data_IF_184746989158
#
_entry.id   IF_184746989158
#
_cell.length_a   1.000
_cell.length_b   1.000
_cell.length_c   1.000
_cell.angle_alpha   90.00
_cell.angle_beta   90.00
_cell.angle_gamma   90.00
#
_symmetry.space_group_name_H-M   'P 1'
#
loop_
_entity.id
_entity.type
_entity.pdbx_description
1 polymer ?
#
# COMPACT_ATOMS: atom_id res chain seq x y z
N UNK A 1 -2.03 36.09 3.86
CA UNK A 1 -0.99 35.69 4.97
C UNK A 1 0.16 35.28 4.34
N UNK A 2 1.37 35.85 4.40
CA UNK A 2 2.39 36.07 3.94
C UNK A 2 3.36 34.86 4.49
N UNK A 3 3.83 33.74 3.76
CA UNK A 3 4.66 32.98 4.18
C UNK A 3 5.99 33.45 4.55
N UNK A 4 6.13 32.45 5.92
CA UNK A 4 7.52 33.34 6.49
C UNK A 4 8.81 31.78 5.64
N UNK A 5 10.38 32.91 5.56
CA UNK A 5 10.97 31.90 5.14
C UNK A 5 12.07 30.84 5.57
N UNK A 6 12.26 29.84 4.99
CA UNK A 6 12.78 29.26 6.15
C UNK A 6 14.44 29.46 6.14
N UNK A 7 14.81 28.98 7.91
CA UNK A 7 16.21 29.65 8.27
C UNK A 7 17.04 28.78 8.22
N UNK A 8 17.77 28.47 7.65
CA UNK A 8 19.00 27.64 7.90
C UNK A 8 20.15 28.48 8.60
N UNK A 9 20.22 28.14 9.66
CA UNK A 9 21.80 28.87 10.34
C UNK A 9 22.76 27.55 10.93
N UNK A 10 24.12 28.22 10.03
CA UNK A 10 25.25 27.13 10.86
C UNK A 10 25.56 27.11 12.47
N UNK A 11 25.83 26.17 12.95
CA UNK A 11 25.96 26.06 14.27
C UNK A 11 27.56 25.42 14.60
N UNK A 12 28.01 27.31 15.26
CA UNK A 12 29.54 26.90 14.98
C UNK A 12 30.37 25.99 16.36
N UNK A 13 30.76 25.26 16.45
CA UNK A 13 31.28 24.68 16.97
C UNK A 13 32.62 23.82 16.85
N UNK A 14 33.65 24.37 16.97
CA UNK A 14 34.86 24.36 16.75
C UNK A 14 35.50 23.86 18.37
N UNK A 15 35.54 22.51 18.03
CA UNK A 15 36.27 21.49 19.21
C UNK A 15 37.80 21.42 18.83
N UNK A 16 38.79 22.13 19.43
CA UNK A 16 40.35 21.64 19.29
C UNK A 16 40.71 20.72 19.91
N UNK A 17 40.82 19.61 19.39
CA UNK A 17 41.97 18.74 20.44
C UNK A 17 43.32 19.00 19.27
N UNK A 18 44.74 19.04 20.06
CA UNK A 18 45.49 19.23 20.29
C UNK A 18 46.54 18.20 19.19
N UNK A 19 46.94 18.37 18.00
CA UNK A 19 47.67 17.57 16.93
C UNK A 19 49.05 17.77 17.55
N UNK A 20 49.88 16.42 17.74
CA UNK A 20 51.02 16.78 17.29
C UNK A 20 51.40 16.51 15.88
N UNK A 21 52.61 16.72 14.99
CA UNK A 21 52.26 16.65 13.46
C UNK A 21 52.56 14.86 13.01
N UNK A 22 51.59 14.38 12.32
CA UNK A 22 51.14 13.69 11.64
C UNK A 22 49.87 12.79 11.44
N UNK A 23 48.98 13.41 11.19
CA UNK A 23 47.74 13.13 10.38
C UNK A 23 46.67 14.60 10.66
N UNK A 24 45.94 14.01 9.58
CA UNK A 24 44.59 15.14 8.77
C UNK A 24 43.63 15.20 9.46
N UNK A 25 43.62 16.97 10.04
CA UNK A 25 41.68 16.78 11.14
C UNK A 25 40.93 16.36 9.63
N UNK A 26 40.14 15.78 10.26
CA UNK A 26 38.96 15.50 9.51
C UNK A 26 38.12 16.55 10.36
N UNK A 27 37.23 17.74 9.84
CA UNK A 27 36.38 18.19 9.80
C UNK A 27 34.86 17.74 10.09
N UNK A 28 33.81 17.49 10.88
CA UNK A 28 32.48 17.46 10.46
C UNK A 28 31.36 18.98 10.55
N UNK A 29 30.57 18.88 9.73
CA UNK A 29 29.82 19.98 9.31
C UNK A 29 27.96 19.05 9.52
N UNK A 30 27.64 19.89 11.18
CA UNK A 30 26.15 19.61 11.61
C UNK A 30 24.96 20.49 10.44
N UNK A 31 24.64 20.03 9.79
CA UNK A 31 22.79 21.15 9.49
C UNK A 31 21.46 20.38 9.97
N UNK A 32 21.37 21.52 10.99
CA UNK A 32 19.99 21.52 12.01
C UNK A 32 19.03 22.41 10.98
N UNK A 33 17.75 21.44 10.50
CA UNK A 33 16.96 22.36 9.80
C UNK A 33 15.43 22.22 10.90
N UNK A 34 14.95 23.10 11.33
CA UNK A 34 13.58 23.45 11.92
C UNK A 34 13.09 23.62 11.13
N UNK A 35 11.71 22.64 11.09
CA UNK A 35 10.34 22.51 10.32
C UNK A 35 9.62 23.14 11.52
N UNK A 36 8.66 24.34 11.05
CA UNK A 36 7.17 24.76 11.70
C UNK A 36 5.86 23.98 11.44
N UNK A 37 5.12 23.72 12.56
CA UNK A 37 3.46 23.07 12.56
C UNK A 37 3.51 22.75 11.35
N UNK A 38 3.36 23.69 10.04
CA UNK A 38 2.70 23.46 9.14
C UNK A 38 3.65 22.76 7.83
N UNK A 39 4.46 22.78 7.74
CA UNK A 39 4.95 22.16 6.51
C UNK A 39 5.36 20.57 7.10
N UNK A 40 4.95 19.74 7.50
CA UNK A 40 4.71 18.52 7.46
C UNK A 40 4.19 17.81 6.61
N UNK A 41 3.89 18.69 5.52
CA UNK A 41 3.11 18.02 4.10
C UNK A 41 4.76 17.65 3.57
N UNK A 42 4.27 16.33 2.86
CA UNK A 42 5.21 16.09 1.69
C UNK A 42 6.04 17.17 0.90
N UNK A 43 5.73 18.11 0.67
CA UNK A 43 6.13 19.34 0.22
C UNK A 43 7.46 20.42 1.27
N UNK A 44 6.78 19.83 2.42
CA UNK A 44 7.93 20.25 3.59
C UNK A 44 9.49 20.00 3.32
N UNK A 45 8.95 18.22 3.40
CA UNK A 45 9.85 17.27 3.96
C UNK A 45 11.53 17.62 2.80
N UNK A 46 10.13 17.04 1.15
CA UNK A 46 11.51 17.15 0.19
C UNK A 46 12.07 18.40 0.18
N UNK A 47 11.36 19.67 0.49
CA UNK A 47 12.52 20.60 0.17
C UNK A 47 13.67 20.75 1.53
N UNK A 48 13.56 20.16 2.48
CA UNK A 48 14.32 20.05 3.74
C UNK A 48 15.28 19.06 3.05
N UNK A 49 14.96 17.90 2.40
CA UNK A 49 16.32 16.67 1.82
C UNK A 49 16.62 17.22 0.44
N UNK A 50 16.34 17.96 -0.10
CA UNK A 50 16.55 19.00 -1.56
C UNK A 50 18.03 19.96 -1.02
N UNK A 51 17.47 20.63 0.18
CA UNK A 51 18.33 21.46 0.66
C UNK A 51 19.87 20.86 1.17
N UNK A 52 19.77 20.16 1.89
CA UNK A 52 20.44 19.09 2.79
C UNK A 52 21.44 18.33 1.84
N UNK A 53 20.99 18.00 0.87
CA UNK A 53 21.96 17.25 -0.55
C UNK A 53 22.62 18.30 -1.41
N UNK A 54 22.23 19.90 -1.46
CA UNK A 54 23.02 20.69 -2.05
C UNK A 54 23.88 21.30 -1.16
N UNK A 55 23.66 21.20 0.34
CA UNK A 55 24.62 21.14 0.66
C UNK A 55 25.81 20.99 1.01
N UNK A 56 25.74 19.67 0.92
CA UNK A 56 26.35 18.67 0.67
C UNK A 56 26.91 18.16 -0.55
N UNK A 57 26.50 18.18 -2.33
CA UNK A 57 27.19 18.76 -2.80
C UNK A 57 28.05 19.67 -3.22
N UNK A 58 27.41 21.26 -2.43
CA UNK A 58 28.42 22.51 -3.35
C UNK A 58 28.72 23.56 -2.08
N UNK A 59 29.64 23.08 -1.09
CA UNK A 59 30.11 24.05 0.00
C UNK A 59 30.15 25.47 -0.58
N UNK A 60 29.15 25.96 -0.01
CA UNK A 60 29.04 27.88 -0.61
C UNK A 60 30.21 28.53 -0.20
N UNK A 61 31.21 28.54 -0.30
CA UNK A 61 31.88 29.51 0.25
C UNK A 61 31.28 30.98 1.17
N UNK A 62 31.29 31.12 2.06
CA UNK A 62 30.61 32.38 3.38
C UNK A 62 30.87 33.77 2.59
N UNK A 63 29.66 34.29 1.98
CA UNK A 63 29.86 35.72 2.07
C UNK A 63 30.41 36.51 3.50
N UNK A 64 31.63 37.23 3.27
CA UNK A 64 31.30 38.55 4.13
C UNK A 64 29.88 39.39 4.25
N UNK A 65 29.29 39.53 5.63
CA UNK A 65 29.01 40.87 5.95
C UNK A 65 28.24 40.62 7.09
N UNK A 66 28.14 41.21 8.44
CA UNK A 66 27.17 41.29 9.69
C UNK A 66 26.31 41.78 9.10
N UNK A 67 24.93 42.31 9.91
CA UNK A 67 24.06 43.08 10.18
C UNK A 67 23.28 42.33 11.27
N UNK A 68 23.53 42.59 12.56
CA UNK A 68 22.67 42.38 13.78
C UNK A 68 21.38 43.26 13.54
N UNK A 69 20.33 42.78 14.46
CA UNK A 69 19.84 43.46 15.52
C UNK A 69 18.57 42.41 15.80
N UNK A 70 18.17 42.33 16.92
CA UNK A 70 17.46 41.54 18.03
C UNK A 70 16.03 41.18 17.77
N UNK A 71 15.72 40.19 18.51
CA UNK A 71 14.06 40.01 18.93
C UNK A 71 14.12 38.67 19.63
N UNK A 72 14.38 38.24 20.78
CA UNK A 72 13.36 37.46 21.50
C UNK A 72 13.23 36.14 21.36
N UNK A 73 13.74 35.07 22.55
CA UNK A 73 13.71 33.60 23.09
C UNK A 73 12.14 33.41 23.03
N UNK A 74 11.53 32.40 21.79
CA UNK A 74 10.58 31.32 22.61
C UNK A 74 10.81 29.82 22.06
N UNK A 75 11.45 28.97 22.97
CA UNK A 75 11.75 27.73 22.68
C UNK A 75 10.92 26.69 22.59
N UNK A 76 10.20 25.86 21.50
CA UNK A 76 9.72 25.16 21.36
C UNK A 76 10.49 23.46 20.75
N UNK A 77 10.38 22.32 21.69
CA UNK A 77 11.03 21.55 21.91
C UNK A 77 10.68 20.50 20.30
N UNK A 78 11.38 20.70 18.94
CA UNK A 78 10.73 19.54 18.08
C UNK A 78 12.19 18.70 18.36
N UNK A 79 12.03 17.52 17.98
CA UNK A 79 13.03 16.17 17.58
C UNK A 79 14.02 16.64 16.13
N UNK A 80 15.22 16.91 17.02
CA UNK A 80 16.49 17.19 15.71
C UNK A 80 16.53 15.97 14.57
N UNK A 81 16.30 15.98 13.43
CA UNK A 81 17.09 14.61 12.50
C UNK A 81 18.15 15.37 12.16
N UNK A 82 19.55 14.22 12.56
CA UNK A 82 21.33 14.71 12.80
C UNK A 82 21.35 13.69 11.87
N UNK A 83 21.77 14.64 10.63
CA UNK A 83 22.62 13.69 9.72
C UNK A 83 24.06 13.99 9.62
N UNK A 84 24.79 12.60 9.65
CA UNK A 84 26.04 12.57 9.70
C UNK A 84 26.65 12.22 8.67
N UNK A 85 27.22 12.96 7.73
CA UNK A 85 28.24 12.84 6.30
C UNK A 85 29.90 12.88 6.62
N UNK A 86 30.70 11.72 6.36
CA UNK A 86 31.87 11.32 6.25
C UNK A 86 32.38 11.82 4.59
N UNK A 87 33.71 12.42 4.74
CA UNK A 87 34.25 13.05 3.48
C UNK A 87 35.33 11.35 3.70
N UNK A 88 34.99 11.33 2.35
CA UNK A 88 36.17 10.00 2.10
C UNK A 88 35.25 8.54 1.41
N UNK A 89 34.57 8.78 0.33
CA UNK A 89 34.33 7.05 0.29
C UNK A 89 33.04 7.24 -1.01
N UNK A 90 33.30 7.06 -2.41
CA UNK A 90 33.11 7.07 -3.44
C UNK A 90 32.48 5.59 -3.15
N UNK A 91 30.64 5.17 -3.53
CA UNK A 91 30.48 4.19 -4.17
C UNK A 91 29.29 3.46 -2.73
N UNK A 92 27.97 3.48 -3.28
CA UNK A 92 26.87 3.48 -3.97
C UNK A 92 25.78 4.30 -3.54
N UNK A 93 26.04 5.53 -2.96
CA UNK A 93 24.44 6.06 -2.28
C UNK A 93 23.64 6.45 -4.05
N UNK A 94 23.81 6.00 -4.52
CA UNK A 94 23.20 6.29 -5.93
C UNK A 94 22.14 5.52 -6.59
N UNK A 95 21.84 3.45 -5.87
CA UNK A 95 21.15 2.76 -5.93
C UNK A 95 20.05 3.21 -5.38
N UNK A 96 20.33 3.98 -4.07
CA UNK A 96 18.82 4.24 -3.09
C UNK A 96 17.52 5.71 -3.83
N UNK A 97 18.70 6.78 -4.66
CA UNK A 97 18.02 7.52 -5.23
C UNK A 97 17.20 7.62 -6.17
N UNK A 98 17.46 6.41 -6.54
CA UNK A 98 16.65 6.23 -7.99
C UNK A 98 15.18 5.77 -7.41
N UNK A 99 15.28 5.38 -6.36
CA UNK A 99 13.64 5.10 -5.80
C UNK A 99 12.63 6.24 -5.46
N UNK A 100 13.93 7.10 -5.10
CA UNK A 100 13.23 8.80 -4.72
C UNK A 100 12.40 9.03 -5.62
N UNK A 101 12.43 9.17 -6.78
CA UNK A 101 12.00 9.93 -8.37
C UNK A 101 11.13 9.29 -9.11
N UNK A 102 10.89 7.81 -8.88
CA UNK A 102 9.65 7.57 -9.41
C UNK A 102 8.34 8.34 -9.17
N UNK A 103 7.51 8.99 -10.24
CA UNK A 103 6.59 9.39 -9.57
C UNK A 103 5.41 8.93 -8.51
N UNK A 104 5.60 9.76 -7.62
CA UNK A 104 3.86 9.05 -7.50
C UNK A 104 2.78 8.76 -7.56
N UNK A 105 2.90 7.80 -8.26
CA UNK A 105 1.67 6.79 -8.41
C UNK A 105 1.53 6.24 -6.77
N UNK A 106 0.07 6.13 -6.71
CA UNK A 106 -0.02 5.79 -5.13
C UNK A 106 -0.33 4.46 -5.30
N UNK A 107 0.57 3.92 -4.28
CA UNK A 107 0.85 2.35 -4.13
C UNK A 107 0.24 1.43 -3.37
N UNK A 108 -1.28 0.92 -4.22
CA UNK A 108 -2.04 0.23 -3.60
C UNK A 108 -1.58 -1.18 -3.69
N UNK A 109 -0.23 -1.60 -3.24
CA UNK A 109 0.12 -3.20 -3.52
C UNK A 109 0.38 -3.78 -2.09
N UNK A 110 -0.90 -4.65 -2.11
CA UNK A 110 -0.77 -5.85 -0.79
C UNK A 110 -0.06 -6.81 -0.62
N UNK A 111 1.04 -6.22 0.20
CA UNK A 111 2.09 -7.19 -0.10
C UNK A 111 2.08 -8.38 1.24
N UNK A 112 2.03 -7.78 2.34
CA UNK A 112 2.14 -8.15 3.67
C UNK A 112 0.91 -9.36 3.52
N UNK A 113 1.15 -10.58 4.03
CA UNK A 113 -0.11 -11.56 4.78
C UNK A 113 -0.18 -11.02 6.31
N UNK A 114 -1.38 -10.98 7.13
CA UNK A 114 -1.77 -11.19 8.21
C UNK A 114 -2.32 -12.37 8.56
N UNK A 115 -2.10 -13.07 10.17
CA UNK A 115 -3.06 -14.61 10.60
C UNK A 115 -2.39 -13.82 12.10
N UNK A 116 -3.73 -13.67 12.47
CA UNK A 116 -3.77 -13.97 14.58
C UNK A 116 -2.59 -12.19 14.26
N UNK A 117 -1.91 -12.25 15.04
CA UNK A 117 -0.96 -11.04 15.64
C UNK A 117 -0.16 -10.80 14.63
N UNK A 118 0.23 -11.46 13.63
CA UNK A 118 1.72 -11.88 12.82
C UNK A 118 1.24 -10.73 11.47
N UNK A 119 2.31 -10.07 11.80
CA UNK A 119 2.07 -9.32 9.95
C UNK A 119 3.46 -9.88 9.83
N UNK A 120 3.60 -11.35 8.47
CA UNK A 120 4.37 -11.73 7.77
C UNK A 120 5.84 -10.43 6.56
N UNK A 121 6.82 -10.74 6.28
CA UNK A 121 7.58 -10.53 5.46
C UNK A 121 6.93 -10.00 4.26
N UNK A 122 7.15 -8.99 3.40
CA UNK A 122 6.39 -8.49 2.19
C UNK A 122 6.81 -9.78 1.26
N UNK A 123 5.81 -10.15 0.30
CA UNK A 123 5.78 -11.28 -0.86
C UNK A 123 5.80 -12.79 0.40
N UNK A 124 6.08 -13.11 1.34
CA UNK A 124 6.80 -14.22 1.67
C UNK A 124 5.53 -15.11 1.77
N UNK A 125 4.16 -15.14 2.16
CA UNK A 125 2.71 -15.91 1.23
C UNK A 125 1.99 -15.33 0.52
N UNK A 126 2.81 -14.04 -0.09
CA UNK A 126 1.56 -13.78 -1.44
C UNK A 126 2.97 -13.60 -3.06
N UNK A 127 2.09 -13.77 -3.93
CA UNK A 127 3.16 -13.96 -5.30
C UNK A 127 3.48 -12.77 -5.13
N UNK A 128 4.42 -12.11 -5.47
CA UNK A 128 5.60 -11.07 -5.78
C UNK A 128 4.59 -10.49 -7.35
N UNK A 129 4.31 -9.27 -7.09
CA UNK A 129 4.44 -8.42 -8.50
C UNK A 129 4.93 -7.58 -8.45
N UNK A 130 4.57 -7.10 -9.58
CA UNK A 130 5.74 -5.52 -10.40
C UNK A 130 5.31 -4.54 -9.49
N UNK A 131 6.49 -3.64 -9.68
CA UNK A 131 5.77 -2.48 -8.82
C UNK A 131 5.10 -1.09 -9.79
N UNK A 132 3.93 -1.41 -9.45
CA UNK A 132 3.19 -0.13 -10.07
C UNK A 132 2.79 0.23 -11.82
N UNK A 133 1.56 -0.40 -11.87
CA UNK A 133 0.65 -0.02 -12.91
C UNK A 133 -0.95 -0.23 -12.52
N UNK A 134 -1.77 0.03 -12.41
CA UNK A 134 -3.63 -0.17 -12.08
C UNK A 134 -3.61 -1.28 -13.38
N UNK A 135 -4.19 -2.71 -12.95
CA UNK A 135 -4.92 -3.75 -13.73
C UNK A 135 -5.85 -2.37 -14.42
N UNK A 136 -6.46 -2.30 -15.58
CA UNK A 136 -7.50 -3.05 -16.26
C UNK A 136 -7.99 -4.18 -16.72
N UNK A 137 -9.72 -3.66 -17.18
CA UNK A 137 -9.92 -5.06 -17.43
C UNK A 137 -9.34 -5.86 -18.53
N UNK A 138 -8.59 -4.65 -19.62
CA UNK A 138 -7.88 -5.27 -20.60
C UNK A 138 -6.46 -5.81 -20.45
N UNK A 139 -5.99 -6.27 -19.44
CA UNK A 139 -4.90 -6.49 -18.94
C UNK A 139 -5.18 -8.34 -18.59
N UNK A 140 -7.07 -8.30 -18.93
CA UNK A 140 -6.95 -10.03 -19.02
C UNK A 140 -7.04 -11.10 -17.92
N UNK A 141 -5.80 -11.57 -17.96
CA UNK A 141 -5.23 -12.87 -17.19
C UNK A 141 -4.76 -12.22 -16.08
N UNK A 142 -4.00 -10.99 -16.25
CA UNK A 142 -3.51 -10.35 -14.85
C UNK A 142 -4.17 -10.16 -13.97
N UNK A 143 -5.54 -9.60 -14.46
CA UNK A 143 -6.55 -9.40 -12.90
C UNK A 143 -6.51 -10.46 -12.05
N UNK A 144 -6.35 -11.45 -11.88
CA UNK A 144 -6.56 -12.84 -11.73
C UNK A 144 -5.47 -12.66 -10.27
N UNK A 145 -4.04 -12.14 -10.61
CA UNK A 145 -3.24 -12.42 -9.19
C UNK A 145 -2.44 -11.51 -9.62
N UNK A 146 -2.79 -10.37 -10.47
CA UNK A 146 -1.25 -9.20 -11.09
C UNK A 146 -0.54 -9.41 -12.14
N UNK A 147 0.06 -8.40 -12.57
CA UNK A 147 1.34 -9.24 -13.57
C UNK A 147 2.21 -10.31 -12.97
N UNK A 148 2.57 -11.29 -13.43
CA UNK A 148 3.62 -12.07 -13.40
C UNK A 148 2.99 -13.38 -11.94
N UNK A 149 1.81 -12.92 -11.51
CA UNK A 149 0.79 -13.51 -10.78
C UNK A 149 0.45 -15.03 -10.79
N UNK A 150 0.74 -15.14 -12.27
CA UNK A 150 0.06 -16.87 -12.41
C UNK A 150 1.24 -17.61 -11.85
N UNK A 151 2.50 -17.30 -11.71
CA UNK A 151 3.00 -18.25 -11.13
C UNK A 151 3.51 -18.11 -9.43
N UNK A 152 3.69 -19.35 -8.55
CA UNK A 152 3.60 -18.65 -7.03
C UNK A 152 5.26 -19.85 -6.97
N UNK A 153 6.19 -20.16 -7.61
CA UNK A 153 7.09 -21.06 -7.50
C UNK A 153 7.91 -20.41 -5.95
N UNK A 154 7.97 -18.97 -6.02
CA UNK A 154 8.61 -18.53 -4.79
C UNK A 154 7.69 -18.28 -3.80
N UNK A 155 6.85 -18.28 -3.64
CA UNK A 155 5.59 -18.57 -2.30
C UNK A 155 5.62 -19.36 -1.83
N UNK A 156 5.78 -19.09 0.04
CA UNK A 156 5.65 -19.59 1.01
C UNK A 156 3.62 -20.35 0.87
N UNK A 157 3.09 -21.41 1.88
CA UNK A 157 2.48 -21.32 2.17
C UNK A 157 1.78 -21.43 3.14
N UNK A 158 1.22 -20.55 3.57
CA UNK A 158 0.59 -20.52 4.79
C UNK A 158 -0.42 -21.52 5.33
N UNK A 159 -0.26 -21.90 6.52
CA UNK A 159 -1.27 -22.64 7.13
C UNK A 159 -2.55 -22.25 8.03
N UNK A 160 -3.49 -22.11 7.86
CA UNK A 160 -4.45 -21.54 8.65
C UNK A 160 -5.54 -22.69 9.24
N UNK A 161 -6.48 -22.46 10.39
CA UNK A 161 -8.20 -22.78 10.08
C UNK A 161 -8.94 -22.21 9.60
N UNK A 162 -9.93 -23.08 9.15
CA UNK A 162 -11.43 -22.32 8.81
C UNK A 162 -11.90 -21.61 10.45
N UNK A 163 -12.20 -20.85 9.81
CA UNK A 163 -12.59 -19.54 11.29
C UNK A 163 -11.82 -18.62 11.65
N UNK A 164 -10.70 -19.04 11.22
CA UNK A 164 -9.36 -18.49 11.69
C UNK A 164 -9.82 -16.74 11.16
N UNK A 165 -9.21 -15.48 11.26
CA UNK A 165 -8.75 -14.05 10.81
C UNK A 165 -7.61 -13.73 10.37
N UNK A 166 -7.44 -13.56 8.94
CA UNK A 166 -6.59 -13.82 8.04
C UNK A 166 -7.03 -11.62 7.86
N UNK A 167 -5.82 -11.45 7.36
CA UNK A 167 -5.66 -9.83 6.45
C UNK A 167 -4.42 -9.82 5.68
N UNK A 168 -4.50 -8.47 4.87
CA UNK A 168 -3.29 -7.87 3.95
C UNK A 168 -3.23 -6.53 4.01
N UNK A 169 -2.36 -6.54 4.12
CA UNK A 169 -1.52 -5.15 4.49
C UNK A 169 -0.77 -4.29 2.87
N UNK A 170 -1.45 -3.39 3.23
CA UNK A 170 -0.52 -2.33 1.77
C UNK A 170 0.55 -2.01 1.99
N UNK A 171 0.98 -1.51 1.14
CA UNK A 171 2.58 -1.00 1.33
C UNK A 171 2.93 0.58 1.43
N UNK A 172 1.30 1.55 1.03
CA UNK A 172 1.44 2.53 1.31
C UNK A 172 -0.49 2.55 1.73
N UNK A 173 -0.94 3.88 2.64
CA UNK A 173 -1.81 3.65 3.00
C UNK A 173 -3.05 3.93 1.67
N UNK A 174 -4.03 3.18 1.41
CA UNK A 174 -4.85 3.24 0.02
C UNK A 174 -6.09 4.22 0.34
N UNK A 175 -5.88 5.22 -0.65
CA UNK A 175 -6.86 6.50 -0.45
C UNK A 175 -7.11 6.54 -1.51
N UNK A 176 -7.78 5.79 -2.52
CA UNK A 176 -8.83 5.64 -4.06
C UNK A 176 -9.98 4.88 -3.59
N UNK A 177 -10.92 5.51 -3.83
CA UNK A 177 -12.59 5.03 -3.25
C UNK A 177 -12.45 4.03 -3.92
N UNK A 178 -13.13 3.06 -3.24
CA UNK A 178 -13.44 1.37 -4.09
C UNK A 178 -13.97 0.29 -2.98
N UNK A 179 -14.69 -0.52 -3.32
CA UNK A 179 -14.54 -1.50 -2.48
C UNK A 179 -13.61 -2.11 -2.74
N UNK A 180 -13.16 -3.32 -1.33
CA UNK A 180 -12.51 -4.26 -1.39
C UNK A 180 -12.87 -5.78 -0.84
N UNK A 181 -12.91 -6.47 -1.84
CA UNK A 181 -12.86 -8.06 -1.70
C UNK A 181 -11.98 -9.23 -1.90
N UNK A 182 -12.32 -10.49 -0.72
CA UNK A 182 -11.30 -11.27 -0.96
C UNK A 182 -12.20 -12.58 -0.92
N UNK A 183 -11.66 -13.45 -1.99
CA UNK A 183 -12.25 -14.81 -2.58
C UNK A 183 -11.01 -15.85 -2.51
N UNK A 184 -11.43 -17.25 -2.16
CA UNK A 184 -10.70 -18.35 -1.96
C UNK A 184 -10.94 -19.47 -3.76
N UNK A 185 -10.15 -19.84 -4.03
CA UNK A 185 -10.16 -20.59 -5.25
C UNK A 185 -9.20 -21.78 -4.73
N UNK A 186 -10.08 -23.01 -4.92
CA UNK A 186 -9.22 -24.29 -4.33
C UNK A 186 -8.48 -24.68 -5.60
N UNK A 187 -7.47 -25.40 -5.06
CA UNK A 187 -6.48 -26.10 -6.65
C UNK A 187 -7.21 -27.26 -6.18
N UNK A 188 -7.22 -27.65 -7.61
CA UNK A 188 -7.51 -28.93 -8.02
C UNK A 188 -6.70 -29.81 -8.14
N UNK A 189 -7.06 -30.61 -8.28
CA UNK A 189 -6.54 -32.33 -8.12
C UNK A 189 -5.51 -32.21 -9.34
N UNK A 190 -4.09 -32.94 -8.24
CA UNK A 190 -2.96 -33.04 -9.39
C UNK A 190 -2.17 -31.98 -9.46
N UNK A 191 -2.57 -30.57 -8.81
CA UNK A 191 -1.64 -29.43 -8.91
C UNK A 191 -1.30 -28.90 -7.42
N UNK A 192 -0.72 -28.14 -7.10
CA UNK A 192 0.01 -27.42 -6.08
C UNK A 192 -0.64 -26.04 -5.92
N UNK A 193 -0.89 -25.21 -4.80
CA UNK A 193 -0.92 -23.84 -4.89
C UNK A 193 0.42 -23.43 -5.77
N UNK A 194 1.18 -23.59 -5.70
CA UNK A 194 2.90 -22.81 -6.12
C UNK A 194 2.77 -23.15 -8.19
N UNK A 195 2.01 -24.00 -8.57
CA UNK A 195 1.59 -24.62 -9.58
C UNK A 195 0.26 -24.11 -10.22
N UNK A 196 -0.05 -23.80 -9.47
CA UNK A 196 -1.68 -23.27 -9.91
C UNK A 196 -2.10 -21.85 -10.34
N UNK A 197 -2.46 -21.59 -11.43
CA UNK A 197 -2.55 -20.01 -12.28
C UNK A 197 -3.85 -19.39 -11.34
N UNK A 198 -4.96 -19.99 -10.90
CA UNK A 198 -6.18 -19.39 -10.24
C UNK A 198 -6.99 -19.09 -11.62
N UNK A 199 -6.88 -20.42 -12.25
CA UNK A 199 -7.81 -20.69 -13.76
C UNK A 199 -9.19 -21.08 -13.57
N UNK A 200 -8.95 -21.28 -12.39
CA UNK A 200 -10.71 -22.16 -11.65
C UNK A 200 -12.05 -21.44 -11.32
N UNK A 201 -12.70 -21.86 -10.54
CA UNK A 201 -13.85 -20.98 -10.04
C UNK A 201 -13.55 -20.56 -8.43
N UNK A 202 -14.08 -18.97 -8.42
CA UNK A 202 -13.28 -18.50 -7.24
C UNK A 202 -14.57 -18.11 -6.25
N UNK A 203 -14.63 -18.29 -5.28
CA UNK A 203 -16.13 -17.98 -4.46
C UNK A 203 -15.59 -16.40 -3.40
N UNK A 204 -16.53 -16.03 -3.15
CA UNK A 204 -16.18 -14.75 -2.82
C UNK A 204 -16.27 -14.46 -1.31
N UNK A 205 -15.33 -14.27 -0.04
CA UNK A 205 -15.56 -14.65 1.51
C UNK A 205 -15.83 -13.72 1.71
N UNK A 206 -15.47 -12.32 1.73
CA UNK A 206 -16.13 -11.22 2.18
C UNK A 206 -15.55 -9.94 0.88
N UNK A 207 -16.59 -9.28 1.54
CA UNK A 207 -16.32 -8.01 0.64
C UNK A 207 -16.53 -6.36 1.59
N UNK A 208 -16.16 -5.53 1.33
CA UNK A 208 -16.33 -3.91 1.93
C UNK A 208 -16.71 -3.29 1.08
N UNK A 209 -17.62 -2.47 1.27
CA UNK A 209 -18.10 -1.68 0.19
C UNK A 209 -18.06 -0.01 0.92
N UNK A 210 -19.15 0.64 0.48
CA UNK A 210 -20.01 1.98 1.01
C UNK A 210 -20.28 2.14 2.45
N UNK A 211 -20.30 2.85 3.31
CA UNK A 211 -21.00 2.98 4.69
C UNK A 211 -22.85 2.81 4.51
N UNK A 212 -23.61 1.82 5.05
CA UNK A 212 -24.74 2.12 5.05
C UNK A 212 -25.50 3.22 5.45
N UNK A 213 -26.90 3.57 5.21
CA UNK A 213 -27.56 4.63 5.24
C UNK A 213 -27.17 5.82 4.75
N UNK A 214 -26.32 5.76 3.50
CA UNK A 214 -25.80 7.37 2.73
C UNK A 214 -27.29 7.81 2.41
N UNK A 215 -27.14 9.38 2.68
CA UNK A 215 -27.91 10.09 2.56
C UNK A 215 -27.35 11.51 1.16
N UNK A 216 -28.00 12.12 0.05
CA UNK A 216 -27.31 12.80 -0.52
C UNK A 216 -26.01 14.04 -0.23
N UNK A 217 -26.39 14.41 1.12
CA UNK A 217 -25.68 15.11 1.89
C UNK A 217 -23.94 14.70 2.46
N UNK A 218 -24.49 13.43 1.87
CA UNK A 218 -22.90 12.45 2.83
C UNK A 218 -21.32 12.59 1.85
N UNK A 219 -20.74 12.91 2.40
CA UNK A 219 -19.62 13.30 2.16
C UNK A 219 -18.37 12.52 1.45
N UNK A 220 -17.44 12.52 0.50
CA UNK A 220 -16.69 11.53 0.15
C UNK A 220 -16.21 10.39 1.27
N UNK A 221 -15.82 11.05 2.61
CA UNK A 221 -15.13 10.65 3.61
C UNK A 221 -16.21 9.75 4.53
N UNK A 222 -17.02 10.09 4.50
CA UNK A 222 -18.87 9.24 4.94
C UNK A 222 -19.64 8.45 4.01
N UNK A 223 -18.46 8.16 2.63
CA UNK A 223 -19.23 7.61 1.30
C UNK A 223 -18.22 5.99 1.82
N UNK A 224 -17.19 6.15 1.30
CA UNK A 224 -16.15 4.99 0.64
C UNK A 224 -15.93 4.67 2.43
N UNK A 225 -15.91 3.80 3.02
CA UNK A 225 -15.33 3.79 4.11
C UNK A 225 -13.90 3.28 3.92
N UNK A 226 -13.13 4.06 4.76
CA UNK A 226 -11.62 4.06 4.39
C UNK A 226 -10.89 2.76 5.53
N UNK A 227 -10.24 1.98 5.08
CA UNK A 227 -9.38 0.66 4.63
C UNK A 227 -9.54 0.50 6.51
N UNK A 228 -9.82 -0.29 7.21
CA UNK A 228 -8.85 -0.44 8.80
C UNK A 228 -7.66 -0.73 8.63
N UNK A 229 -6.88 -0.01 9.57
CA UNK A 229 -4.85 -0.76 9.43
C UNK A 229 -5.32 -1.18 10.91
N UNK A 230 -4.74 -2.91 10.90
CA UNK A 230 -5.23 -3.86 9.37
C UNK A 230 -6.30 -4.45 9.01
N UNK A 231 -6.16 -4.48 7.67
CA UNK A 231 -7.79 -5.07 7.38
C UNK A 231 -7.60 -6.29 7.30
N UNK A 232 -9.05 -7.33 8.05
CA UNK A 232 -8.74 -8.22 8.05
C UNK A 232 -10.11 -9.04 7.84
N UNK A 233 -10.25 -10.33 7.88
CA UNK A 233 -11.68 -11.02 7.48
C UNK A 233 -11.54 -12.69 7.93
N UNK A 234 -12.52 -12.78 8.01
CA UNK A 234 -12.23 -14.50 8.64
C UNK A 234 -12.67 -15.09 7.14
N UNK A 235 -11.59 -16.81 7.37
CA UNK A 235 -11.76 -17.64 6.29
C UNK A 235 -13.41 -18.20 7.00
N UNK A 236 -14.06 -18.53 6.04
CA UNK A 236 -15.28 -19.24 6.43
C UNK A 236 -15.20 -20.58 6.98
N UNK A 237 -15.72 -20.41 8.38
CA UNK A 237 -15.73 -22.13 9.10
C UNK A 237 -16.05 -23.14 8.23
N UNK A 238 -17.50 -22.65 7.69
CA UNK A 238 -17.01 -24.16 6.47
C UNK A 238 -16.56 -24.65 5.48
N UNK A 239 -15.13 -23.81 5.13
CA UNK A 239 -14.56 -23.84 4.34
C UNK A 239 -13.46 -25.37 4.04
N UNK A 240 -13.71 -26.11 3.04
CA UNK A 240 -13.16 -27.22 2.98
C UNK A 240 -11.89 -27.52 3.01
N UNK A 241 -11.29 -28.20 3.78
CA UNK A 241 -9.91 -28.41 3.72
C UNK A 241 -8.86 -28.51 2.74
N UNK A 242 -7.68 -28.08 2.80
CA UNK A 242 -6.96 -27.62 1.29
C UNK A 242 -6.34 -26.60 1.14
N UNK A 243 -5.64 -26.82 -0.17
CA UNK A 243 -4.69 -25.88 -0.60
C UNK A 243 -5.82 -24.58 -1.96
N UNK A 244 -5.70 -23.47 -1.19
CA UNK A 244 -6.29 -22.05 -2.17
C UNK A 244 -5.35 -21.03 -2.13
N UNK A 245 -5.74 -20.47 -3.54
CA UNK A 245 -5.58 -19.00 -3.21
C UNK A 245 -6.36 -18.27 -2.75
N UNK A 246 -5.63 -17.23 -2.08
CA UNK A 246 -6.64 -16.31 -1.26
C UNK A 246 -6.18 -15.18 -2.13
N UNK A 247 -7.39 -14.45 -2.76
CA UNK A 247 -6.89 -13.30 -3.88
C UNK A 247 -7.82 -12.08 -2.83
N UNK A 248 -6.62 -10.99 -2.55
CA UNK A 248 -7.37 -10.18 -2.05
C UNK A 248 -7.40 -8.88 -3.03
N UNK A 249 -8.50 -7.92 -3.17
CA UNK A 249 -8.54 -7.03 -4.27
C UNK A 249 -8.75 -5.52 -3.93
N UNK A 250 -8.69 -4.66 -4.20
CA UNK A 250 -9.20 -3.14 -4.22
C UNK A 250 -9.69 -2.92 -6.11
N UNK A 251 -10.94 -2.28 -6.17
CA UNK A 251 -11.09 -1.65 -7.35
C UNK A 251 -11.35 -0.15 -6.90
N UNK A 252 -10.54 0.41 -7.43
CA UNK A 252 -10.68 2.44 -7.50
C UNK A 252 -11.36 2.49 -8.50
N UNK A 253 -12.41 3.51 -7.94
CA UNK A 253 -13.64 4.08 -8.67
C UNK A 253 -13.48 5.08 -9.15
N UNK A 254 -12.02 6.13 -9.02
CA UNK A 254 -11.89 7.45 -8.97
C UNK A 254 -12.40 7.88 -10.43
N UNK A 255 -12.14 6.91 -11.36
CA UNK A 255 -11.65 6.78 -12.69
C UNK A 255 -13.12 6.27 -14.12
N UNK A 256 -13.72 5.52 -12.75
CA UNK A 256 -14.72 4.87 -13.24
C UNK A 256 -15.94 5.38 -13.95
N UNK A 257 -16.13 6.60 -14.00
CA UNK A 257 -17.20 7.43 -14.83
C UNK A 257 -16.97 7.09 -16.16
N UNK A 258 -15.88 6.72 -16.57
CA UNK A 258 -15.42 6.75 -18.20
C UNK A 258 -15.45 5.03 -18.38
N UNK A 259 -15.91 4.80 -19.07
CA UNK A 259 -15.58 3.53 -19.53
C UNK A 259 -14.74 2.58 -19.42
N UNK A 260 -14.06 1.71 -18.68
CA UNK A 260 -12.86 0.91 -18.40
C UNK A 260 -12.20 1.88 -18.21
N UNK A 261 -12.65 2.78 -17.34
CA UNK A 261 -11.28 3.64 -15.98
C UNK A 261 -11.67 3.00 -14.78
N UNK A 262 -12.08 1.85 -14.73
CA UNK A 262 -11.96 0.96 -13.21
C UNK A 262 -10.25 0.59 -13.44
N UNK A 263 -9.87 0.91 -12.38
CA UNK A 263 -8.79 0.44 -11.44
C UNK A 263 -8.31 -0.95 -10.94
N UNK A 264 -7.74 -1.61 -10.69
CA UNK A 264 -8.09 -3.27 -10.08
C UNK A 264 -6.45 -3.49 -9.55
N UNK A 265 -6.25 -3.62 -8.34
CA UNK A 265 -4.79 -4.00 -7.65
C UNK A 265 -4.90 -5.47 -6.34
N UNK A 266 -5.36 -6.67 -7.59
CA UNK A 266 -5.27 -7.97 -6.96
C UNK A 266 -4.32 -8.00 -6.35
N UNK A 267 -3.89 -9.08 -5.14
CA UNK A 267 -2.59 -9.90 -4.37
C UNK A 267 -3.15 -10.97 -4.22
N UNK A 268 -2.47 -12.07 -4.82
CA UNK A 268 -2.58 -13.31 -4.13
C UNK A 268 -2.08 -14.07 -3.48
N UNK A 269 -2.13 -14.35 -2.24
CA UNK A 269 -1.88 -15.34 -1.10
C UNK A 269 -1.89 -16.97 -1.06
N UNK A 270 -0.64 -17.50 -0.95
CA UNK A 270 -0.90 -19.24 -1.14
C UNK A 270 -1.46 -19.59 0.57
N UNK A 271 -2.41 -20.08 0.52
CA UNK A 271 -3.05 -20.75 2.11
C UNK A 271 -3.44 -22.50 1.73
N UNK A 272 -3.04 -22.99 3.03
CA UNK A 272 -3.30 -24.48 3.20
C UNK A 272 -4.31 -24.20 4.47
N UNK A 273 -5.86 -24.47 4.43
CA UNK A 273 -6.86 -24.52 5.07
C UNK A 273 -6.78 -25.72 5.57
N UNK A 274 -7.07 -25.96 7.08
CA UNK A 274 -7.18 -27.32 7.67
C UNK A 274 -9.20 -26.66 8.37
N UNK A 275 -9.39 -28.00 8.43
CA UNK A 275 -10.85 -27.76 9.01
C UNK A 275 -11.01 -29.22 9.75
N UNK A 276 -10.73 -29.42 10.87
CA UNK A 276 -11.10 -29.97 11.68
C UNK A 276 -12.49 -30.71 11.89
N UNK A 277 -13.47 -29.79 11.40
CA UNK A 277 -14.79 -30.08 11.75
C UNK A 277 -15.51 -30.45 10.64
N UNK A 278 -15.01 -30.66 8.99
CA UNK A 278 -15.40 -30.65 8.22
C UNK A 278 -15.95 -32.17 7.75
N UNK A 279 -16.89 -32.60 7.59
CA UNK A 279 -17.75 -33.71 6.70
C UNK A 279 -17.70 -34.24 5.32
N UNK A 280 -17.61 -34.82 4.88
CA UNK A 280 -17.32 -35.18 3.44
C UNK A 280 -19.21 -34.72 3.41
N UNK A 281 -19.00 -33.73 1.96
CA UNK A 281 -20.51 -33.75 1.57
C UNK A 281 -20.83 -32.30 2.10
N UNK A 282 -20.14 -31.87 3.36
CA UNK A 282 -20.62 -30.28 3.77
C UNK A 282 -20.75 -29.48 2.61
N UNK A 283 -21.34 -28.21 3.29
CA UNK A 283 -21.76 -26.79 2.26
C UNK A 283 -20.85 -26.91 0.84
N UNK A 284 -21.03 -26.68 -0.37
CA UNK A 284 -20.55 -26.09 -1.09
C UNK A 284 -19.84 -24.98 -1.37
N UNK A 285 -18.74 -24.04 -1.47
CA UNK A 285 -18.36 -22.94 -1.71
C UNK A 285 -19.48 -22.27 -3.23
N UNK A 286 -19.92 -21.26 -2.92
CA UNK A 286 -20.64 -20.28 -3.82
C UNK A 286 -21.81 -19.52 -3.64
N UNK A 287 -22.05 -18.29 -4.80
CA UNK A 287 -21.78 -19.07 -6.57
C UNK A 287 -20.05 -18.57 -6.19
N UNK A 288 -19.90 -18.94 -7.37
CA UNK A 288 -18.98 -18.93 -7.75
C UNK A 288 -18.66 -17.70 -9.07
N UNK A 289 -17.08 -17.79 -9.40
CA UNK A 289 -16.86 -16.96 -10.80
C UNK A 289 -15.80 -17.36 -11.44
N UNK A 290 -15.00 -16.87 -12.64
CA UNK A 290 -13.67 -16.39 -12.90
C UNK A 290 -13.07 -15.25 -13.22
N UNK A 291 -11.71 -14.89 -13.13
CA UNK A 291 -11.66 -13.66 -13.85
C UNK A 291 -10.74 -13.69 -14.82
N UNK A 292 -10.93 -12.64 -15.14
CA UNK A 292 -11.19 -11.53 -15.33
C UNK A 292 -12.84 -11.33 -15.66
N UNK A 293 -13.97 -12.31 -16.04
CA UNK A 293 -14.77 -12.49 -16.68
C UNK A 293 -16.10 -12.15 -15.26
N UNK A 294 -15.92 -12.20 -13.99
CA UNK A 294 -16.20 -11.49 -12.57
C UNK A 294 -16.41 -10.50 -12.38
N UNK A 295 -15.70 -9.66 -12.92
CA UNK A 295 -16.30 -7.93 -13.29
C UNK A 295 -16.74 -7.13 -14.51
N UNK A 296 -16.56 -8.20 -15.04
CA UNK A 296 -17.32 -8.46 -17.25
C UNK A 296 -18.78 -8.45 -16.59
N UNK A 297 -19.65 -8.72 -16.10
CA UNK A 297 -21.14 -9.46 -15.53
C UNK A 297 -21.85 -7.89 -15.43
N UNK A 298 -21.16 -6.64 -15.05
CA UNK A 298 -21.88 -5.51 -15.01
C UNK A 298 -21.91 -5.03 -16.54
N UNK A 299 -22.78 -4.76 -17.39
CA UNK A 299 -22.83 -3.21 -17.81
C UNK A 299 -21.96 -4.20 -19.04
N UNK A 300 -22.28 -4.83 -19.50
CA UNK A 300 -21.33 -5.40 -20.70
C UNK A 300 -19.84 -5.53 -20.60
N UNK A 301 -19.22 -6.28 -19.61
CA UNK A 301 -17.88 -6.02 -19.69
C UNK A 301 -17.14 -4.51 -18.85
N UNK A 302 -18.05 -3.88 -18.27
CA UNK A 302 -17.39 -2.08 -17.69
C UNK A 302 -17.42 -2.25 -17.00
N UNK A 303 -17.67 -2.14 -15.56
CA UNK A 303 -17.56 -1.19 -14.66
C UNK A 303 -17.71 0.09 -14.59
N UNK A 304 -18.72 1.04 -15.14
CA UNK A 304 -18.92 2.41 -15.53
C UNK A 304 -19.80 2.47 -13.72
N UNK A 305 -18.92 3.22 -13.01
CA UNK A 305 -19.65 3.31 -11.81
C UNK A 305 -19.15 5.37 -11.45
N UNK A 306 -19.86 6.21 -11.64
CA UNK A 306 -19.71 7.77 -11.23
C UNK A 306 -19.88 7.53 -9.74
N UNK A 307 -18.93 7.60 -9.03
CA UNK A 307 -18.62 7.77 -7.49
C UNK A 307 -18.67 9.41 -6.88
N UNK A 308 -19.22 10.02 -7.64
CA UNK A 308 -20.00 11.63 -7.44
C UNK A 308 -21.57 11.72 -7.77
N UNK A 309 -22.25 10.44 -8.05
CA UNK A 309 -23.83 10.24 -8.34
C UNK A 309 -24.04 9.79 -6.97
N UNK A 310 -24.29 10.33 -6.35
CA UNK A 310 -25.27 9.66 -5.12
C UNK A 310 -26.19 8.57 -5.08
N UNK A 311 -27.05 8.66 -6.63
CA UNK A 311 -27.72 7.64 -7.18
C UNK A 311 -26.93 6.23 -7.30
N UNK A 312 -26.35 6.20 -7.93
CA UNK A 312 -24.90 5.25 -8.47
C UNK A 312 -24.28 4.73 -6.66
N UNK A 313 -24.16 5.36 -5.96
CA UNK A 313 -23.34 5.31 -4.79
C UNK A 313 -24.06 4.53 -3.66
N UNK A 314 -25.79 5.06 -3.25
CA UNK A 314 -26.60 4.16 -2.67
C UNK A 314 -26.69 3.06 -3.30
N UNK A 315 -26.72 2.39 -4.55
CA UNK A 315 -27.29 1.50 -5.06
C UNK A 315 -26.44 0.32 -5.10
N UNK A 316 -24.89 0.75 -5.00
CA UNK A 316 -23.59 -0.10 -4.91
C UNK A 316 -23.53 -1.61 -4.34
N UNK A 317 -23.88 -0.99 -2.68
CA UNK A 317 -23.58 -2.42 -2.28
C UNK A 317 -24.78 -3.23 -2.42
N UNK A 318 -25.76 -3.21 -2.75
CA UNK A 318 -26.92 -3.75 -2.97
C UNK A 318 -27.19 -4.34 -4.22
N UNK A 319 -26.38 -3.67 -5.26
CA UNK A 319 -26.33 -3.96 -6.79
C UNK A 319 -24.91 -3.54 -7.72
N UNK A 320 -23.58 -3.58 -7.13
CA UNK A 320 -23.06 -2.74 -8.31
C UNK A 320 -21.98 -3.62 -7.43
N UNK A 321 -21.83 -4.28 -6.26
CA UNK A 321 -20.50 -5.21 -5.84
C UNK A 321 -20.10 -5.79 -7.10
N UNK A 322 -18.69 -5.85 -7.66
CA UNK A 322 -18.14 -6.65 -8.56
C UNK A 322 -18.28 -7.89 -8.28
N UNK A 323 -18.04 -8.90 -8.92
CA UNK A 323 -17.78 -10.64 -8.60
C UNK A 323 -19.24 -11.08 -8.28
N UNK A 324 -19.44 -12.13 -7.65
CA UNK A 324 -19.92 -12.98 -7.17
C UNK A 324 -20.50 -12.55 -5.96
N UNK A 325 -21.91 -13.31 -5.32
CA UNK A 325 -22.69 -12.38 -4.11
C UNK A 325 -21.62 -13.21 -3.26
N UNK A 326 -21.23 -12.78 -1.69
CA UNK A 326 -20.78 -13.36 -0.39
C UNK A 326 -21.15 -14.96 -0.14
N UNK A 327 -19.84 -15.89 -0.06
CA UNK A 327 -20.54 -17.26 0.79
C UNK A 327 -21.04 -17.59 1.49
N UNK A 328 -21.93 -17.74 2.14
CA UNK A 328 -22.73 -17.08 3.68
C UNK A 328 -21.26 -17.79 4.20
N UNK A 329 -20.91 -19.36 4.51
CA UNK A 329 -20.01 -20.01 4.66
C UNK A 329 -19.78 -20.19 6.18
N UNK A 330 -21.04 -20.05 7.08
CA UNK A 330 -21.10 -19.74 8.42
C UNK A 330 -21.11 -21.27 9.04
#
# INVERSE_FOLDING_TARGET
MRMRPVSCQPVRGYSRSSVTEGSQALGSAVVECQLGPLDFAPSGMLKCLTAAILSCLFPLKPPRKTLQSPLQDETFHGHPLNFVCHKGGVVPLCSALEELLTPLALKDIFHQLLHRETIFAPFQYIRPVPAETPLHLTDKNDIRCNRGGASGQSTDTLTVTAGDTVGFKPTFWTHHPGPFAAYLSAVPSGKTVKNYAGDGDWFKIWEFGTYPNLTPESTYQETWRLLPDPLTFPIPAATPPGQYLLRFEHVALHNAYVRGGAEFYPSCAHIEVLNAGWKSGGPKPGPTARFPEAHQAEENGKLRFNFQDFNDVQQFNSKKMPGPAVWDGR
#
